data_IF_336351483185
#
_entry.id   IF_336351483185
#
_cell.length_a   1.000
_cell.length_b   1.000
_cell.length_c   1.000
_cell.angle_alpha   90.00
_cell.angle_beta   90.00
_cell.angle_gamma   90.00
#
_symmetry.space_group_name_H-M   'P 1'
#
loop_
_entity.id
_entity.type
_entity.pdbx_description
1 polymer ?
#
# COMPACT_ATOMS: atom_id res chain seq x y z
N UNK A 1 -15.90 -18.85 28.25
CA UNK A 1 -15.66 -18.66 26.66
C UNK A 1 -16.11 -16.99 26.26
N UNK A 2 -14.61 -17.06 25.87
CA UNK A 2 -14.25 -15.38 25.70
C UNK A 2 -13.31 -15.23 24.83
N UNK A 3 -13.35 -15.51 23.36
CA UNK A 3 -12.44 -15.08 22.55
C UNK A 3 -12.60 -14.46 20.77
N UNK A 4 -13.56 -13.38 20.71
CA UNK A 4 -13.49 -12.46 19.56
C UNK A 4 -13.20 -11.74 19.83
N UNK A 5 -12.67 -10.91 20.20
CA UNK A 5 -12.60 -8.96 20.56
C UNK A 5 -11.05 -9.50 20.17
N UNK A 6 -10.31 -10.21 20.87
CA UNK A 6 -8.55 -10.13 20.37
C UNK A 6 -7.84 -10.11 19.00
N UNK A 7 -8.82 -11.28 18.71
CA UNK A 7 -8.10 -11.42 17.00
C UNK A 7 -8.89 -10.03 15.51
N UNK A 8 -9.97 -9.46 16.34
CA UNK A 8 -10.30 -8.25 15.60
C UNK A 8 -9.72 -7.18 15.83
N UNK A 9 -9.08 -6.89 17.28
CA UNK A 9 -8.20 -5.69 17.11
C UNK A 9 -6.61 -5.86 16.47
N UNK A 10 -6.05 -7.38 16.50
CA UNK A 10 -4.71 -7.52 16.36
C UNK A 10 -5.31 -7.42 14.74
N UNK A 11 -6.03 -7.53 13.86
CA UNK A 11 -6.15 -7.87 12.47
C UNK A 11 -6.33 -5.85 12.06
N UNK A 12 -6.80 -5.06 13.38
CA UNK A 12 -7.05 -3.82 12.72
C UNK A 12 -5.78 -2.74 13.05
N UNK A 13 -4.64 -3.30 14.15
CA UNK A 13 -3.88 -2.51 14.02
C UNK A 13 -2.78 -3.04 12.95
N UNK A 14 -2.73 -4.39 12.59
CA UNK A 14 -2.34 -4.83 11.37
C UNK A 14 -2.22 -4.61 10.36
N UNK A 15 -3.56 -3.87 9.88
CA UNK A 15 -4.19 -3.35 8.42
C UNK A 15 -3.84 -1.62 9.07
N UNK A 16 -3.93 -1.02 9.72
CA UNK A 16 -3.10 0.12 10.15
C UNK A 16 -1.65 0.03 9.62
N UNK A 17 -1.07 -0.59 10.64
CA UNK A 17 0.40 -0.71 10.25
C UNK A 17 1.04 -0.89 8.94
N UNK A 18 0.28 -0.95 7.48
CA UNK A 18 0.30 -1.33 6.41
C UNK A 18 -0.13 -0.07 5.65
N UNK A 19 -0.77 0.89 6.33
CA UNK A 19 -0.72 2.18 5.32
C UNK A 19 -0.25 2.39 4.65
N UNK A 20 -0.53 3.14 3.57
CA UNK A 20 0.49 3.88 2.69
C UNK A 20 0.75 6.01 3.31
N UNK A 21 1.44 6.21 3.58
CA UNK A 21 1.73 7.84 4.10
C UNK A 21 0.46 8.27 3.78
N UNK A 22 -0.09 8.70 2.48
CA UNK A 22 -0.73 9.21 1.90
C UNK A 22 -2.63 8.82 2.67
N UNK A 23 -2.70 7.55 2.56
CA UNK A 23 -3.80 7.02 3.12
C UNK A 23 -3.99 7.27 4.35
N UNK A 24 -2.68 7.52 5.41
CA UNK A 24 -2.34 7.93 6.81
C UNK A 24 -2.82 9.34 7.05
N UNK A 25 -2.21 10.41 5.92
CA UNK A 25 -2.69 11.40 6.25
C UNK A 25 -4.11 11.83 5.78
N UNK A 26 -4.48 11.00 4.86
CA UNK A 26 -6.38 11.20 4.31
C UNK A 26 -7.21 10.58 5.36
N UNK A 27 -6.83 9.69 6.30
CA UNK A 27 -7.48 9.21 7.25
C UNK A 27 -7.81 10.13 8.53
N UNK A 28 -6.26 10.71 8.80
CA UNK A 28 -6.19 12.09 9.89
C UNK A 28 -7.06 13.16 9.04
N UNK A 29 -6.76 13.24 8.21
CA UNK A 29 -7.94 14.58 7.77
C UNK A 29 -9.17 14.45 7.61
N UNK A 30 -9.76 13.16 7.43
CA UNK A 30 -10.97 12.83 7.47
C UNK A 30 -11.51 12.69 8.76
N UNK A 31 -11.03 12.08 9.82
CA UNK A 31 -11.45 12.44 11.17
C UNK A 31 -11.51 13.47 11.46
N UNK A 32 -10.43 14.22 11.78
CA UNK A 32 -10.68 16.14 11.87
C UNK A 32 -12.11 16.40 11.61
N UNK A 33 -11.85 16.38 10.42
CA UNK A 33 -13.30 16.85 9.51
C UNK A 33 -14.34 16.30 10.43
N UNK A 34 -14.70 14.99 10.09
CA UNK A 34 -16.00 14.47 11.21
C UNK A 34 -15.89 14.97 12.75
N UNK A 35 -14.64 14.84 13.31
CA UNK A 35 -14.75 15.13 14.86
C UNK A 35 -15.31 16.81 15.21
N UNK A 36 -14.76 17.46 13.74
CA UNK A 36 -15.65 18.96 13.65
C UNK A 36 -17.35 19.30 13.82
N UNK A 37 -17.69 17.90 12.92
CA UNK A 37 -19.11 17.99 12.48
C UNK A 37 -18.85 19.09 11.39
N UNK A 38 -17.74 19.15 10.15
CA UNK A 38 -18.10 19.71 9.35
C UNK A 38 -18.01 18.62 7.79
N UNK A 39 -17.97 17.53 8.36
CA UNK A 39 -17.83 16.33 7.22
C UNK A 39 -19.05 15.10 7.98
N UNK A 40 -20.33 15.01 7.42
CA UNK A 40 -20.78 13.46 7.47
C UNK A 40 -20.21 12.27 6.90
N UNK A 41 -20.30 11.31 7.95
CA UNK A 41 -19.11 10.03 7.37
C UNK A 41 -19.90 9.33 6.55
N UNK A 42 -21.06 9.45 6.13
CA UNK A 42 -21.33 8.93 4.42
C UNK A 42 -20.03 9.70 3.91
N UNK A 43 -19.73 10.99 3.71
CA UNK A 43 -19.31 11.72 2.62
C UNK A 43 -17.77 11.44 2.52
N UNK A 44 -17.09 11.09 4.18
CA UNK A 44 -16.00 10.36 4.70
C UNK A 44 -15.71 8.84 3.36
N UNK A 45 -17.02 8.22 3.87
CA UNK A 45 -16.82 6.89 2.95
C UNK A 45 -16.82 6.95 1.63
N UNK A 46 -17.49 8.08 1.32
CA UNK A 46 -17.21 8.39 -0.76
C UNK A 46 -15.99 8.71 -0.97
N UNK A 47 -15.19 9.69 -0.20
CA UNK A 47 -13.87 10.04 -0.09
C UNK A 47 -12.87 8.89 -0.20
N UNK A 48 -13.15 8.33 1.09
CA UNK A 48 -12.11 7.11 0.91
C UNK A 48 -12.17 6.38 -0.15
N UNK A 49 -13.30 6.04 -0.88
CA UNK A 49 -14.06 5.06 -2.33
C UNK A 49 -13.23 6.12 -3.23
N UNK A 50 -13.30 6.59 -3.19
CA UNK A 50 -13.19 8.18 -4.57
C UNK A 50 -11.51 7.82 -4.81
N UNK A 51 -10.59 8.00 -3.35
CA UNK A 51 -9.48 7.76 -3.22
C UNK A 51 -8.66 6.18 -3.57
N UNK A 52 -9.56 5.91 -3.49
CA UNK A 52 -8.95 4.18 -3.39
C UNK A 52 -8.92 3.73 -5.10
N UNK A 53 -9.92 4.04 -6.27
CA UNK A 53 -10.30 4.18 -7.62
C UNK A 53 -9.32 4.70 -8.06
N UNK A 54 -8.93 5.74 -7.15
CA UNK A 54 -8.30 6.73 -8.34
C UNK A 54 -6.74 6.01 -8.46
N UNK A 55 -6.38 5.78 -7.20
CA UNK A 55 -5.16 4.73 -6.83
C UNK A 55 -5.25 3.54 -8.48
N UNK A 56 -6.35 3.07 -7.95
CA UNK A 56 -6.11 1.95 -9.45
C UNK A 56 -6.52 2.27 -10.91
N UNK A 57 -6.82 3.32 -11.10
CA UNK A 57 -7.67 3.46 -12.35
C UNK A 57 -5.78 4.28 -12.65
N UNK A 58 -4.88 5.23 -12.33
CA UNK A 58 -3.85 5.59 -12.21
C UNK A 58 -2.55 4.58 -12.49
N UNK A 59 -2.84 3.44 -11.69
CA UNK A 59 -2.16 2.40 -11.81
C UNK A 59 -0.88 2.11 -12.96
N UNK A 60 -2.08 2.41 -14.27
CA UNK A 60 -1.75 2.43 -15.74
C UNK A 60 -0.35 2.96 -16.08
N UNK A 61 -0.39 4.22 -15.13
CA UNK A 61 0.11 5.26 -15.59
C UNK A 61 1.56 5.85 -14.45
N UNK A 62 1.68 4.62 -13.84
CA UNK A 62 2.88 4.61 -12.88
C UNK A 62 4.01 3.54 -13.55
N UNK A 63 5.36 4.54 -13.80
CA UNK A 63 6.72 3.32 -13.97
C UNK A 63 6.53 2.40 -14.12
N UNK A 64 7.43 1.16 -14.39
CA UNK A 64 7.22 0.11 -14.12
C UNK A 64 8.83 -0.28 -13.38
N UNK A 65 8.27 -0.66 -11.96
CA UNK A 65 9.48 -0.87 -10.98
C UNK A 65 9.67 -2.43 -10.96
N UNK A 66 11.73 -2.47 -11.08
CA UNK A 66 11.87 -3.57 -11.28
C UNK A 66 12.68 -4.22 -9.91
N UNK A 67 12.13 -4.71 -9.36
CA UNK A 67 12.42 -5.36 -7.66
C UNK A 67 13.89 -6.27 -7.88
N UNK A 68 14.94 -6.27 -7.32
CA UNK A 68 16.05 -7.34 -7.34
C UNK A 68 16.06 -7.81 -5.99
N UNK A 69 16.12 -8.66 -5.48
CA UNK A 69 16.63 -8.87 -4.58
C UNK A 69 16.80 -10.24 -3.36
N UNK A 70 16.95 -10.18 -2.02
CA UNK A 70 16.68 -12.02 -1.60
C UNK A 70 15.52 -12.14 -0.74
N UNK A 71 14.21 -13.02 -1.06
CA UNK A 71 13.57 -13.41 -0.90
C UNK A 71 13.69 -13.70 1.31
N UNK A 72 13.57 -13.31 1.46
CA UNK A 72 14.06 -13.64 3.07
C UNK A 72 12.46 -14.44 3.56
N UNK A 73 11.39 -14.00 3.21
CA UNK A 73 10.30 -14.81 3.84
C UNK A 73 9.37 -14.63 3.16
N UNK A 74 7.81 -15.22 3.16
CA UNK A 74 6.82 -15.15 1.86
C UNK A 74 5.32 -15.98 3.35
N UNK A 75 4.08 -14.63 2.92
CA UNK A 75 3.22 -15.62 3.51
C UNK A 75 2.48 -15.72 2.21
N UNK A 76 0.88 -16.60 1.84
CA UNK A 76 -0.48 -15.99 1.53
C UNK A 76 -0.97 -16.62 2.22
N UNK A 77 -2.41 -15.76 2.58
CA UNK A 77 -3.65 -15.72 3.55
C UNK A 77 -4.84 -15.06 2.91
N UNK A 78 -6.42 -15.48 3.11
CA UNK A 78 -7.45 -14.87 2.79
C UNK A 78 -7.23 -14.03 1.41
N UNK A 79 -6.72 -14.15 0.29
CA UNK A 79 -6.54 -13.39 -1.22
C UNK A 79 -5.34 -12.39 -0.84
N UNK A 80 -4.71 -11.98 0.09
CA UNK A 80 -3.44 -11.60 0.46
C UNK A 80 -2.10 -12.23 0.18
N UNK A 81 -1.08 -11.75 -0.36
CA UNK A 81 0.15 -12.12 0.24
C UNK A 81 0.98 -10.93 0.74
N UNK A 82 1.60 -11.70 1.22
CA UNK A 82 3.19 -10.63 1.70
C UNK A 82 4.59 -11.14 1.51
N UNK A 83 5.55 -10.71 0.80
CA UNK A 83 6.81 -10.77 0.68
C UNK A 83 7.90 -10.26 1.38
N UNK A 84 9.05 -10.47 2.17
CA UNK A 84 9.54 -9.89 3.02
C UNK A 84 11.33 -9.81 2.10
N UNK A 85 11.65 -9.03 1.86
CA UNK A 85 13.21 -9.28 0.73
C UNK A 85 13.78 -8.60 1.55
N UNK A 86 15.29 -8.70 1.26
CA UNK A 86 16.35 -8.62 1.92
C UNK A 86 17.29 -7.79 0.47
N UNK A 87 17.88 -6.72 1.10
CA UNK A 87 19.36 -6.47 0.66
C UNK A 87 18.63 -5.60 -1.00
N UNK A 88 17.46 -5.25 -1.41
CA UNK A 88 16.55 -5.04 -2.14
C UNK A 88 17.13 -3.86 -3.25
N UNK A 89 17.80 -3.93 -4.69
CA UNK A 89 17.57 -2.59 -5.46
C UNK A 89 16.45 -2.54 -6.16
N UNK A 90 15.63 -1.55 -5.82
CA UNK A 90 14.41 -1.29 -6.43
C UNK A 90 15.31 -0.25 -7.66
N UNK A 91 14.57 -0.37 -9.31
CA UNK A 91 14.86 0.12 -10.39
C UNK A 91 13.38 0.83 -10.94
N UNK A 92 13.53 2.06 -11.39
CA UNK A 92 12.27 2.91 -12.18
C UNK A 92 12.86 2.98 -13.51
N UNK A 93 11.96 1.59 -14.20
CA UNK A 93 12.08 1.53 -15.47
C UNK A 93 10.98 3.16 -16.71
N UNK A 94 11.93 3.31 -17.15
CA UNK A 94 11.84 4.74 -18.00
C UNK A 94 10.96 4.13 -19.06
N UNK A 95 9.58 5.01 -19.21
CA UNK A 95 8.80 4.72 -20.26
C UNK A 95 9.08 4.92 -21.61
N UNK A 96 10.08 5.32 -21.88
CA UNK A 96 11.19 5.60 -22.96
C UNK A 96 12.41 5.90 -23.11
N UNK A 97 13.41 4.09 -22.99
CA UNK A 97 14.49 4.37 -23.09
C UNK A 97 15.81 5.70 -24.22
N UNK A 98 14.96 6.10 -24.76
CA UNK A 98 15.42 7.36 -25.86
C UNK A 98 15.44 8.23 -25.59
N UNK A 99 15.35 8.89 -24.07
CA UNK A 99 14.84 10.48 -23.51
C UNK A 99 16.18 10.48 -21.94
N UNK A 100 16.93 10.00 -22.34
CA UNK A 100 18.30 9.86 -21.13
C UNK A 100 18.18 10.29 -20.15
N UNK A 101 17.10 9.85 -19.84
CA UNK A 101 16.15 9.88 -18.05
C UNK A 101 16.84 8.41 -17.39
N UNK A 102 17.88 8.26 -16.47
CA UNK A 102 18.46 7.33 -16.14
C UNK A 102 17.53 6.80 -15.30
N UNK A 103 17.19 5.65 -15.23
CA UNK A 103 16.13 4.87 -14.14
C UNK A 103 16.91 4.81 -12.55
N UNK A 104 16.06 5.71 -12.22
CA UNK A 104 16.33 5.88 -10.92
C UNK A 104 16.51 4.70 -10.33
N UNK A 105 17.51 4.11 -9.40
CA UNK A 105 18.27 3.07 -8.66
C UNK A 105 18.23 3.34 -7.23
N UNK A 106 17.33 2.34 -6.49
CA UNK A 106 17.82 2.76 -5.16
C UNK A 106 17.87 1.29 -4.48
N UNK A 107 18.54 1.35 -3.53
CA UNK A 107 19.01 0.03 -2.49
C UNK A 107 17.97 0.28 -1.17
N UNK A 108 17.29 -0.75 -1.13
CA UNK A 108 16.59 -0.79 0.71
C UNK A 108 17.01 -1.86 1.10
N UNK A 109 17.72 -1.94 2.59
CA UNK A 109 17.88 -2.97 3.36
C UNK A 109 17.27 -4.38 3.24
N UNK A 110 15.91 -3.21 3.81
CA UNK A 110 14.59 -4.22 3.91
C UNK A 110 13.53 -4.00 3.23
N UNK A 111 12.59 -4.59 2.59
CA UNK A 111 11.32 -4.16 1.74
C UNK A 111 10.26 -5.47 2.23
N UNK A 112 9.06 -4.98 2.62
CA UNK A 112 7.99 -5.59 2.60
C UNK A 112 6.80 -5.32 1.63
N UNK A 113 6.50 -6.62 0.86
CA UNK A 113 5.60 -6.06 -0.42
C UNK A 113 4.28 -6.82 0.26
N UNK A 114 3.14 -6.55 -0.27
CA UNK A 114 1.89 -6.63 0.30
C UNK A 114 1.55 -6.71 -1.15
N UNK A 115 0.51 -7.53 -1.83
CA UNK A 115 -0.48 -7.34 -2.51
C UNK A 115 -1.87 -8.38 -2.49
N UNK A 116 -3.11 -7.98 -3.49
CA UNK A 116 -4.12 -9.00 -3.37
C UNK A 116 -4.35 -9.55 -4.55
N UNK A 117 -3.38 -9.56 -5.85
CA UNK A 117 -3.32 -10.63 -6.78
C UNK A 117 -2.43 -11.30 -6.96
N UNK A 118 -2.17 -12.52 -7.42
CA UNK A 118 -1.62 -13.33 -7.61
C UNK A 118 -1.46 -13.71 -9.38
N UNK A 119 -0.72 -13.50 -10.26
CA UNK A 119 -0.96 -13.71 -11.73
C UNK A 119 0.64 -14.70 -11.85
N UNK A 120 -0.17 -15.96 -12.01
CA UNK A 120 0.73 -17.33 -11.83
C UNK A 120 0.95 -17.64 -13.32
#
# INVERSE_FOLDING_TARGET
MAAPLVASQAATKGRLAQQSRLQLALEEALGSLEAEGLLASQAATCIRRVAGEALRRDAGRWPELRLGGRLAGYRALRGEWTMHLDKVNVQVVPEHPSRGVCGASRQIRRLKVIGSEVVI
#
